data_IF_904531075065
#
_entry.id   IF_904531075065
#
_cell.length_a   1.000
_cell.length_b   1.000
_cell.length_c   1.000
_cell.angle_alpha   90.00
_cell.angle_beta   90.00
_cell.angle_gamma   90.00
#
_symmetry.space_group_name_H-M   'P 1'
#
loop_
_entity.id
_entity.type
_entity.pdbx_description
1 polymer ?
#
# COMPACT_ATOMS: atom_id res chain seq x y z
N UNK A 1 -59.38 18.36 -5.82
CA UNK A 1 -58.46 18.44 -5.96
C UNK A 1 -57.82 17.46 -7.19
N UNK A 2 -57.40 17.96 -8.03
CA UNK A 2 -56.79 17.24 -9.33
C UNK A 2 -55.53 16.65 -8.92
N UNK A 3 -55.59 15.28 -8.77
CA UNK A 3 -53.90 14.58 -8.75
C UNK A 3 -53.36 14.87 -10.08
N UNK A 4 -51.88 15.77 -10.39
CA UNK A 4 -51.10 16.35 -11.16
C UNK A 4 -50.34 14.91 -11.08
N UNK A 5 -50.88 13.79 -11.43
CA UNK A 5 -49.58 12.72 -11.60
C UNK A 5 -48.84 13.05 -12.71
N UNK A 6 -47.76 13.82 -12.21
CA UNK A 6 -46.46 13.57 -13.50
C UNK A 6 -45.98 12.26 -13.64
N UNK A 7 -46.18 11.79 -14.70
CA UNK A 7 -45.60 10.84 -15.60
C UNK A 7 -44.14 10.89 -16.23
N UNK A 8 -43.07 10.52 -15.12
CA UNK A 8 -41.90 10.48 -15.58
C UNK A 8 -41.76 10.15 -17.10
N UNK A 9 -41.35 10.28 -18.00
CA UNK A 9 -40.82 9.52 -19.68
C UNK A 9 -39.78 8.82 -19.05
N UNK A 10 -39.70 7.10 -19.38
CA UNK A 10 -38.85 6.49 -19.42
C UNK A 10 -37.47 6.76 -20.13
N UNK A 11 -37.78 7.50 -20.66
CA UNK A 11 -36.19 8.20 -21.23
C UNK A 11 -35.72 9.27 -20.20
N UNK A 12 -35.42 10.13 -19.58
CA UNK A 12 -35.52 10.39 -17.77
C UNK A 12 -34.79 9.78 -17.20
N UNK A 13 -35.61 8.49 -16.79
CA UNK A 13 -35.47 7.45 -15.90
C UNK A 13 -33.89 6.25 -16.45
N UNK A 14 -33.93 6.36 -17.71
CA UNK A 14 -32.67 5.61 -18.31
C UNK A 14 -31.68 6.49 -18.17
N UNK A 15 -31.63 7.72 -18.76
CA UNK A 15 -30.76 8.99 -18.47
C UNK A 15 -29.77 8.67 -16.67
N UNK A 16 -30.86 9.07 -16.31
CA UNK A 16 -30.46 8.80 -14.66
C UNK A 16 -30.26 8.23 -14.09
N UNK A 17 -30.72 6.96 -14.47
CA UNK A 17 -29.62 5.62 -14.47
C UNK A 17 -27.98 5.51 -14.98
N UNK A 18 -28.57 5.78 -16.06
CA UNK A 18 -27.18 5.87 -16.88
C UNK A 18 -25.94 6.78 -16.12
N UNK A 19 -26.50 8.39 -15.80
CA UNK A 19 -25.59 8.88 -14.80
C UNK A 19 -25.54 8.58 -13.60
N UNK A 20 -26.18 7.68 -12.99
CA UNK A 20 -26.02 7.29 -11.49
C UNK A 20 -24.92 5.76 -11.82
N UNK A 21 -25.48 5.13 -12.59
CA UNK A 21 -24.02 4.16 -12.77
C UNK A 21 -22.78 4.30 -13.17
N UNK A 22 -22.62 5.22 -14.45
CA UNK A 22 -21.65 5.88 -14.95
C UNK A 22 -20.40 6.57 -13.29
N UNK A 23 -21.21 7.86 -13.00
CA UNK A 23 -20.64 8.39 -11.38
C UNK A 23 -20.49 7.60 -10.50
N UNK A 24 -21.33 6.62 -10.23
CA UNK A 24 -20.81 5.66 -9.27
C UNK A 24 -19.52 4.68 -9.57
N UNK A 25 -18.82 4.49 -11.00
CA UNK A 25 -18.06 3.78 -11.64
C UNK A 25 -16.76 4.23 -11.47
N UNK A 26 -17.12 6.12 -11.66
CA UNK A 26 -16.28 6.71 -11.62
C UNK A 26 -15.52 7.40 -10.57
N UNK A 27 -16.05 7.00 -9.15
CA UNK A 27 -16.32 7.58 -7.88
C UNK A 27 -15.33 6.07 -7.47
N UNK A 28 -15.96 4.53 -8.00
CA UNK A 28 -15.14 3.67 -7.06
C UNK A 28 -13.79 3.70 -7.91
N UNK A 29 -13.16 4.11 -9.16
CA UNK A 29 -12.48 4.00 -9.76
C UNK A 29 -10.95 5.14 -9.24
N UNK A 30 -11.97 6.65 -9.09
CA UNK A 30 -11.22 7.10 -8.37
C UNK A 30 -10.14 6.82 -6.85
N UNK A 31 -11.90 6.35 -5.93
CA UNK A 31 -11.29 5.52 -4.77
C UNK A 31 -10.41 4.75 -4.79
N UNK A 32 -10.53 3.84 -5.80
CA UNK A 32 -9.36 2.82 -5.95
C UNK A 32 -8.01 3.25 -5.83
N UNK A 33 -7.75 4.31 -6.98
CA UNK A 33 -6.64 5.41 -7.20
C UNK A 33 -5.79 6.03 -5.77
N UNK A 34 -6.82 6.68 -5.15
CA UNK A 34 -6.91 7.27 -4.00
C UNK A 34 -6.24 6.45 -2.91
N UNK A 35 -6.93 5.18 -2.94
CA UNK A 35 -7.02 4.13 -1.86
C UNK A 35 -5.13 3.31 -1.78
N UNK A 36 -5.06 3.21 -3.25
CA UNK A 36 -3.84 2.77 -3.50
C UNK A 36 -2.69 3.80 -3.73
N UNK A 37 -2.80 5.02 -3.41
CA UNK A 37 -2.06 5.80 -3.85
C UNK A 37 -0.84 5.88 -2.28
N UNK A 38 -0.21 5.24 -2.37
CA UNK A 38 0.41 4.89 -0.80
C UNK A 38 1.73 5.48 -0.98
N UNK A 39 2.48 5.75 -0.20
CA UNK A 39 3.88 6.20 -0.18
C UNK A 39 4.74 5.21 -0.97
N UNK A 40 6.10 5.54 -1.43
CA UNK A 40 6.68 4.67 -2.50
C UNK A 40 7.61 3.73 -1.36
N UNK A 41 7.76 2.70 -1.38
CA UNK A 41 8.66 1.91 -0.72
C UNK A 41 10.52 2.48 -0.51
N UNK A 42 10.40 3.25 0.85
CA UNK A 42 11.24 3.47 1.48
C UNK A 42 12.54 2.04 1.54
N UNK A 43 14.07 2.58 1.51
CA UNK A 43 14.88 1.62 1.23
C UNK A 43 15.54 0.48 1.66
N UNK A 44 14.67 0.94 3.43
CA UNK A 44 14.63 -0.45 4.71
C UNK A 44 13.57 -1.13 3.94
N UNK A 45 12.50 -0.74 3.64
CA UNK A 45 11.25 -2.34 3.07
C UNK A 45 12.01 -2.65 2.00
N UNK A 46 13.34 -2.49 1.23
CA UNK A 46 13.75 -3.38 0.09
C UNK A 46 15.17 -3.86 0.30
N UNK A 47 16.00 -3.55 1.44
CA UNK A 47 16.98 -3.83 1.63
C UNK A 47 16.93 -5.30 2.44
N UNK A 48 17.22 -6.44 1.54
CA UNK A 48 17.17 -7.82 2.10
C UNK A 48 18.56 -7.77 3.05
N UNK A 49 18.61 -8.14 4.78
CA UNK A 49 19.12 -8.21 5.24
C UNK A 49 19.61 -9.69 5.53
N UNK A 50 21.06 -10.54 5.49
CA UNK A 50 21.22 -11.99 5.19
C UNK A 50 21.63 -12.38 6.45
N UNK A 51 22.14 -11.79 7.33
CA UNK A 51 22.70 -11.36 8.84
C UNK A 51 21.70 -11.20 9.98
N UNK A 52 20.42 -11.34 9.64
CA UNK A 52 19.44 -11.53 10.84
C UNK A 52 19.92 -12.99 11.66
N UNK A 53 19.44 -12.74 12.98
CA UNK A 53 19.13 -13.82 13.85
C UNK A 53 17.86 -14.88 13.43
N UNK A 54 17.88 -15.94 12.98
CA UNK A 54 16.56 -17.00 12.72
C UNK A 54 16.84 -18.14 14.14
N UNK A 55 15.70 -18.49 14.02
CA UNK A 55 15.62 -20.04 15.02
C UNK A 55 16.65 -21.03 14.18
N UNK A 56 17.14 -21.00 12.93
CA UNK A 56 17.86 -21.69 12.24
C UNK A 56 19.29 -21.07 12.20
N UNK A 57 19.43 -19.87 12.94
CA UNK A 57 20.65 -19.65 12.54
C UNK A 57 21.62 -20.26 13.62
N UNK A 58 22.97 -20.85 12.94
CA UNK A 58 24.03 -21.62 13.27
C UNK A 58 24.55 -21.26 14.79
N UNK A 59 24.39 -20.33 15.77
CA UNK A 59 24.80 -19.49 16.95
C UNK A 59 24.95 -20.60 17.88
N UNK A 60 25.73 -20.63 18.60
CA UNK A 60 25.80 -22.18 19.87
C UNK A 60 25.94 -20.68 21.16
N UNK A 61 26.17 -19.75 20.93
CA UNK A 61 26.46 -19.14 22.38
C UNK A 61 26.46 -17.36 22.10
N UNK A 62 26.72 -16.49 23.29
CA UNK A 62 26.58 -14.77 22.95
C UNK A 62 27.25 -14.37 22.29
N UNK A 63 28.31 -14.68 22.27
CA UNK A 63 30.11 -14.30 21.43
C UNK A 63 29.54 -14.28 19.72
N UNK A 64 28.87 -15.54 19.58
CA UNK A 64 28.37 -15.53 18.15
C UNK A 64 27.31 -14.65 17.66
N UNK A 65 26.90 -15.04 18.66
CA UNK A 65 25.22 -14.09 18.74
C UNK A 65 25.71 -12.41 18.41
N UNK A 66 26.72 -11.88 19.17
CA UNK A 66 27.34 -10.57 19.07
C UNK A 66 28.08 -10.03 17.68
N UNK A 67 29.08 -11.27 16.86
CA UNK A 67 29.45 -11.66 16.02
C UNK A 67 28.53 -11.69 14.47
N UNK A 68 26.99 -11.63 14.95
CA UNK A 68 26.34 -12.02 13.78
C UNK A 68 25.53 -10.60 13.69
N UNK A 69 25.25 -9.75 14.81
CA UNK A 69 25.08 -8.30 14.91
C UNK A 69 25.76 -7.15 14.62
N UNK A 70 27.54 -7.90 14.18
CA UNK A 70 28.14 -6.42 14.03
C UNK A 70 28.35 -6.80 12.49
N UNK A 71 28.07 -7.70 11.60
CA UNK A 71 27.35 -7.89 9.98
C UNK A 71 26.67 -7.57 10.26
N UNK A 72 25.67 -7.65 10.33
CA UNK A 72 23.83 -7.26 10.51
C UNK A 72 23.89 -5.56 10.55
N UNK A 73 24.16 -4.57 11.15
CA UNK A 73 24.76 -3.53 11.47
C UNK A 73 25.51 -3.31 10.46
N UNK A 74 26.53 -3.55 9.98
CA UNK A 74 27.33 -3.41 8.70
C UNK A 74 26.73 -3.42 7.60
N UNK A 75 26.17 -4.26 7.49
CA UNK A 75 24.43 -4.72 6.28
C UNK A 75 23.76 -3.32 6.15
N UNK A 76 23.36 -3.05 7.51
CA UNK A 76 22.32 -1.94 7.81
C UNK A 76 22.64 -0.38 7.09
N UNK A 77 23.92 -0.35 8.04
CA UNK A 77 24.92 0.53 7.51
C UNK A 77 24.67 1.18 5.78
N UNK A 78 25.26 -0.43 5.38
CA UNK A 78 25.49 0.30 4.01
C UNK A 78 24.39 -0.15 2.85
N UNK A 79 23.37 -0.82 3.31
CA UNK A 79 22.65 -1.18 2.55
C UNK A 79 21.18 0.43 2.68
N UNK A 80 21.00 0.84 4.07
CA UNK A 80 20.30 1.71 4.20
C UNK A 80 20.60 2.87 4.84
N UNK A 81 21.23 3.09 5.83
CA UNK A 81 21.58 4.63 6.28
C UNK A 81 22.42 5.23 5.39
N UNK A 82 23.57 4.83 4.57
CA UNK A 82 24.23 5.02 3.21
C UNK A 82 23.50 5.70 2.06
N UNK A 83 22.33 4.33 1.69
CA UNK A 83 21.01 5.20 1.04
C UNK A 83 20.42 6.42 1.05
N UNK A 84 20.50 6.75 2.21
CA UNK A 84 19.63 7.64 2.49
C UNK A 84 20.28 9.59 2.46
N UNK A 85 19.97 10.55 1.80
CA UNK A 85 20.61 11.63 1.66
C UNK A 85 20.17 12.04 2.60
N UNK A 86 21.21 13.03 3.36
CA UNK A 86 21.04 13.93 4.82
C UNK A 86 19.88 15.08 4.53
#
# INVERSE_FOLDING_TARGET
MKNFTFAIPKKIVKMLLHTLTGGFITLLVLAVIFLNNQADLKVWHTAELDAEFTDSSPIKNFTDYLALEDRLFAQLKEQVYDQIEP
#
